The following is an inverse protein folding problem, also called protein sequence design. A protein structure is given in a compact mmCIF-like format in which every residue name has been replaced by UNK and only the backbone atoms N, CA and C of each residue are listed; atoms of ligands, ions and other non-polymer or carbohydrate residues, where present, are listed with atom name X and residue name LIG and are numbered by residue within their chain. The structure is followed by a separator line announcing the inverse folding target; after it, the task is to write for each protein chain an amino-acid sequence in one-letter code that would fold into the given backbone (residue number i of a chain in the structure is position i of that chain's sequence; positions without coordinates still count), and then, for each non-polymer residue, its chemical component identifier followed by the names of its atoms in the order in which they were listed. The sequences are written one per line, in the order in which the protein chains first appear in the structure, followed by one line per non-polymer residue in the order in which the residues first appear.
data_IF_673744780651
#
_entry.id   IF_673744780651
#
_cell.length_a   1.000
_cell.length_b   1.000
_cell.length_c   1.000
_cell.angle_alpha   90.00
_cell.angle_beta   90.00
_cell.angle_gamma   90.00
#
_symmetry.space_group_name_H-M   'P 1'
#
loop_
_entity.id
_entity.type
_entity.pdbx_description
1 polymer ?
#
# COMPACT_ATOMS: atom_id res chain seq x y z
N UNK A 1 -34.01 -9.66 9.97
CA UNK A 1 -33.83 -8.31 9.99
C UNK A 1 -32.21 -8.38 10.44
N UNK A 2 -31.62 -7.63 9.36
CA UNK A 2 -30.01 -7.28 9.67
C UNK A 2 -30.25 -5.90 8.98
N UNK A 3 -29.47 -5.09 10.18
CA UNK A 3 -29.21 -3.63 10.29
C UNK A 3 -27.71 -3.77 9.51
N UNK A 4 -27.65 -4.67 8.40
CA UNK A 4 -26.67 -4.46 7.40
C UNK A 4 -26.55 -2.70 7.29
N UNK A 5 -25.29 -2.30 7.99
CA UNK A 5 -24.66 -0.90 8.10
C UNK A 5 -23.80 -0.54 6.72
N UNK A 6 -24.93 -0.55 5.64
CA UNK A 6 -24.53 -0.23 4.33
C UNK A 6 -23.41 1.21 4.29
N UNK A 7 -22.27 1.22 4.87
CA UNK A 7 -21.51 1.87 4.82
C UNK A 7 -21.09 2.46 3.66
N UNK A 8 -21.36 3.97 3.10
CA UNK A 8 -20.98 4.28 1.62
C UNK A 8 -19.46 4.50 1.70
N UNK A 9 -18.84 3.37 0.09
CA UNK A 9 -17.42 3.93 0.43
C UNK A 9 -16.28 3.15 1.05
N UNK A 10 -16.86 2.07 1.98
CA UNK A 10 -16.16 1.58 2.90
C UNK A 10 -15.01 1.04 2.26
N UNK A 11 -15.74 0.40 0.86
CA UNK A 11 -14.21 -0.33 0.53
C UNK A 11 -13.39 0.30 0.08
N UNK A 12 -13.58 1.42 -0.56
CA UNK A 12 -11.78 2.42 -0.22
C UNK A 12 -10.87 2.88 0.90
N UNK A 13 -11.64 2.25 1.89
CA UNK A 13 -10.93 2.70 3.34
C UNK A 13 -10.29 0.64 3.14
N UNK A 14 -10.80 0.58 3.22
CA UNK A 14 -10.35 -1.13 3.00
C UNK A 14 -8.99 -1.37 1.77
N UNK A 15 -9.38 -0.70 1.11
CA UNK A 15 -8.48 -0.93 0.03
C UNK A 15 -7.30 0.20 0.53
N UNK A 16 -7.44 0.97 0.70
CA UNK A 16 -6.18 1.58 0.99
C UNK A 16 -5.76 1.41 2.61
N UNK A 17 -6.37 1.25 3.76
CA UNK A 17 -5.87 0.17 4.66
C UNK A 17 -4.76 -1.28 4.01
N UNK A 18 -5.43 -1.51 3.15
CA UNK A 18 -4.73 -3.03 2.56
C UNK A 18 -3.20 -2.78 2.00
N UNK A 19 -3.44 -1.79 1.10
CA UNK A 19 -2.20 -1.57 0.07
C UNK A 19 -0.95 -0.70 1.29
N UNK A 20 -1.33 0.36 2.21
CA UNK A 20 -0.58 1.18 3.36
C UNK A 20 -0.05 -0.57 3.86
N UNK A 21 -0.77 -1.41 4.32
CA UNK A 21 -0.09 -2.83 5.06
C UNK A 21 0.77 -3.20 4.18
N UNK A 22 0.22 -3.96 3.10
CA UNK A 22 1.09 -4.17 1.94
C UNK A 22 2.40 -3.67 1.48
N UNK A 23 2.34 -2.09 1.22
CA UNK A 23 3.37 -1.57 1.23
C UNK A 23 4.85 -1.59 2.36
N UNK A 24 3.99 -1.52 3.76
CA UNK A 24 4.56 -1.53 4.84
C UNK A 24 5.71 -3.00 4.98
N UNK A 25 4.95 -3.84 4.61
CA UNK A 25 5.16 -5.42 4.51
C UNK A 25 6.12 -5.63 3.61
N UNK A 26 6.07 -4.97 2.35
CA UNK A 26 7.21 -5.22 1.07
C UNK A 26 8.34 -4.64 1.43
N UNK A 27 8.02 -3.28 2.04
CA UNK A 27 9.44 -2.07 2.54
C UNK A 27 10.06 -3.23 3.87
N UNK A 28 10.02 -3.63 4.68
CA UNK A 28 9.95 -4.93 5.20
C UNK A 28 11.21 -6.04 5.00
N UNK A 29 9.99 -6.48 4.16
CA UNK A 29 10.68 -8.10 3.19
C UNK A 29 11.82 -7.34 2.41
N UNK A 30 11.44 -5.77 1.96
CA UNK A 30 12.99 -5.41 0.66
C UNK A 30 14.56 -5.32 1.56
N UNK A 31 14.14 -4.76 2.73
CA UNK A 31 15.20 -4.63 3.74
C UNK A 31 15.73 -5.74 4.39
N UNK A 32 14.86 -6.94 4.44
CA UNK A 32 15.70 -7.85 5.03
C UNK A 32 16.05 -8.36 3.52
N UNK A 33 15.48 -8.38 2.67
CA UNK A 33 16.15 -9.63 1.26
C UNK A 33 17.59 -9.06 0.90
N UNK A 34 17.52 -7.61 0.43
CA UNK A 34 18.48 -6.77 -0.14
C UNK A 34 19.72 -6.45 0.80
N UNK A 35 19.75 -6.58 1.93
CA UNK A 35 20.95 -6.64 2.61
C UNK A 35 21.67 -5.16 2.78
N UNK A 36 21.44 -4.22 2.59
CA UNK A 36 21.55 -2.64 2.28
C UNK A 36 22.42 -2.63 1.06
N UNK A 37 22.51 -3.21 0.00
CA UNK A 37 22.55 -3.22 -1.48
C UNK A 37 21.97 -2.19 -1.98
N UNK A 38 20.68 -1.88 -1.53
CA UNK A 38 19.82 -0.71 -1.79
C UNK A 38 19.85 0.59 -1.06
N UNK A 39 19.31 1.73 -1.61
CA UNK A 39 19.34 2.78 -0.64
C UNK A 39 17.88 2.64 -0.37
N UNK A 40 17.55 2.76 0.81
CA UNK A 40 15.83 2.99 1.51
C UNK A 40 14.93 3.95 0.33
N UNK A 41 15.35 4.96 0.04
CA UNK A 41 14.70 5.45 -1.05
C UNK A 41 14.16 4.21 -2.18
N UNK A 42 15.12 4.00 -2.57
CA UNK A 42 15.49 3.02 -3.95
C UNK A 42 14.39 1.68 -3.55
N UNK A 43 14.63 1.16 -2.47
CA UNK A 43 13.47 -0.03 -1.86
C UNK A 43 12.40 0.11 -2.03
N UNK A 44 11.42 1.98 -1.25
CA UNK A 44 10.76 2.41 -1.27
C UNK A 44 9.91 2.29 -2.79
N UNK A 45 10.60 2.59 -3.56
CA UNK A 45 10.09 3.21 -4.99
C UNK A 45 9.46 2.30 -5.55
N UNK A 46 10.60 0.66 -5.69
CA UNK A 46 10.58 0.12 -6.26
C UNK A 46 9.17 -1.53 -5.43
N UNK A 47 9.24 -1.20 -4.12
CA UNK A 47 7.92 -1.57 -3.25
C UNK A 47 6.57 -0.97 -3.69
N UNK A 48 6.52 0.33 -3.72
CA UNK A 48 5.76 1.23 -4.33
C UNK A 48 5.19 0.73 -5.51
N UNK A 49 5.89 0.51 -6.63
CA UNK A 49 5.87 0.03 -8.27
C UNK A 49 5.05 -1.20 -7.91
N UNK A 50 5.89 -2.05 -7.36
CA UNK A 50 5.37 -3.75 -7.25
C UNK A 50 3.78 -3.42 -6.58
N UNK A 51 4.00 -2.66 -5.20
CA UNK A 51 2.32 -3.08 -4.80
C UNK A 51 1.19 -2.42 -5.45
N UNK A 52 1.46 -1.45 -6.36
CA UNK A 52 0.03 -0.74 -7.00
C UNK A 52 0.10 -1.49 -8.53
N UNK A 53 1.02 -2.42 -9.08
CA UNK A 53 1.05 -3.18 -10.65
C UNK A 53 0.17 -4.11 -9.70
N UNK A 54 0.36 -4.80 -8.29
CA UNK A 54 -0.18 -5.77 -8.09
C UNK A 54 -1.69 -5.46 -8.01
N UNK A 55 -2.06 -4.64 -7.12
CA UNK A 55 -3.40 -3.46 -7.63
C UNK A 55 -4.17 -3.59 -8.54
N UNK A 56 -3.34 -3.02 -9.40
CA UNK A 56 -3.79 -2.96 -10.71
C UNK A 56 -4.37 -4.31 -11.47
N UNK A 57 -3.33 -5.26 -11.23
CA UNK A 57 -3.96 -6.50 -11.77
C UNK A 57 -5.11 -7.31 -10.69
N UNK A 58 -5.07 -6.96 -9.64
CA UNK A 58 -6.36 -7.60 -9.00
C UNK A 58 -7.90 -6.67 -9.30
N UNK A 59 -7.39 -5.43 -9.63
CA UNK A 59 -8.61 -4.57 -9.65
C UNK A 59 -9.20 -5.37 -11.49
N UNK A 60 -8.30 -5.24 -12.29
CA UNK A 60 -8.98 -6.03 -13.26
C UNK A 60 -9.31 -7.48 -13.92
N UNK A 61 -8.74 -8.14 -12.36
CA UNK A 61 -9.24 -9.72 -11.90
C UNK A 61 -10.67 -9.68 -11.38
N UNK A 62 -10.58 -8.70 -10.58
CA UNK A 62 -12.00 -8.36 -9.98
C UNK A 62 -13.30 -7.89 -11.15
N UNK A 63 -12.67 -6.97 -11.63
CA UNK A 63 -14.03 -6.25 -12.70
C UNK A 63 -13.86 -7.89 -13.42
N UNK A 64 -13.40 -8.41 -14.16
CA UNK A 64 -13.22 -9.82 -15.17
C UNK A 64 -13.79 -10.83 -14.94
N UNK A 65 -13.53 -11.05 -13.31
CA UNK A 65 -14.04 -12.53 -12.50
C UNK A 65 -15.43 -12.34 -11.77
N UNK A 66 -16.04 -10.79 -11.17
CA UNK A 66 -16.77 -10.86 -10.26
C UNK A 66 -17.94 -9.74 -11.35
N UNK A 67 -18.88 -10.52 -11.23
CA UNK A 67 -20.78 -9.94 -12.05
C UNK A 67 -20.82 -8.77 -10.96
N UNK A 68 -20.69 -8.36 -9.79
CA UNK A 68 -21.26 -7.09 -8.54
C UNK A 68 -20.16 -6.58 -8.60
N UNK A 69 -19.34 -6.41 -8.79
CA UNK A 69 -18.02 -5.21 -8.55
C UNK A 69 -18.12 -4.42 -10.12
N UNK A 70 -18.32 -3.27 -10.50
CA UNK A 70 -17.69 -2.64 -10.94
C UNK A 70 -16.33 -2.65 -10.78
N UNK A 71 -15.25 -2.30 -11.51
CA UNK A 71 -13.77 -1.24 -11.45
C UNK A 71 -14.24 -0.14 -11.37
N UNK A 72 -13.73 0.86 -10.17
CA UNK A 72 -13.57 1.95 -9.92
C UNK A 72 -12.48 2.48 -9.97
N UNK A 73 -12.43 3.69 -10.45
CA UNK A 73 -10.93 4.57 -11.02
C UNK A 73 -10.36 4.85 -9.25
N UNK A 74 -11.83 4.85 -8.24
CA UNK A 74 -11.38 5.15 -7.15
C UNK A 74 -11.20 4.31 -6.22
N UNK A 75 -10.93 3.41 -6.79
CA UNK A 75 -10.22 1.44 -6.12
C UNK A 75 -9.07 1.82 -6.36
N UNK A 76 -7.98 2.02 -7.46
CA UNK A 76 -7.18 2.28 -7.99
C UNK A 76 -6.51 3.64 -7.38
N UNK A 77 -7.08 4.61 -7.32
CA UNK A 77 -6.28 5.58 -6.36
C UNK A 77 -6.39 5.22 -5.16
N UNK A 78 -7.50 4.63 -4.06
CA UNK A 78 -7.19 4.00 -2.75
C UNK A 78 -5.88 3.42 -2.41
N UNK A 79 -6.22 2.27 -3.99
CA UNK A 79 -4.94 1.26 -3.16
C UNK A 79 -3.41 2.52 -3.32
N UNK A 80 -3.40 3.18 -4.61
CA UNK A 80 -2.59 4.04 -4.79
C UNK A 80 -1.82 5.05 -3.49
N UNK A 81 -2.79 5.67 -3.09
CA UNK A 81 -2.81 6.39 -1.76
C UNK A 81 -2.72 5.57 -0.69
N UNK A 82 -2.67 4.24 -0.39
CA UNK A 82 -2.34 3.36 0.79
C UNK A 82 -0.85 3.04 0.27
N UNK A 83 -0.38 2.61 -0.98
CA UNK A 83 1.09 2.29 -1.10
C UNK A 83 1.81 3.33 -1.00
N UNK A 84 1.42 4.63 -1.23
CA UNK A 84 2.18 5.91 -0.94
C UNK A 84 2.39 6.12 0.64
N UNK A 85 1.38 6.03 1.24
CA UNK A 85 1.39 6.58 2.56
C UNK A 85 1.79 5.48 3.35
N UNK A 86 1.73 4.19 3.19
CA UNK A 86 2.76 3.35 3.96
C UNK A 86 4.20 3.73 3.70
N UNK A 87 4.53 3.80 2.36
CA UNK A 87 6.29 4.07 1.90
C UNK A 87 6.77 5.12 2.93
N UNK A 88 5.77 6.06 3.09
CA UNK A 88 6.21 6.81 3.58
C UNK A 88 6.33 7.25 5.06
N UNK A 89 5.35 6.42 5.69
CA UNK A 89 5.42 5.75 6.74
C UNK A 89 6.72 5.15 7.53
N UNK A 90 7.00 4.12 6.17
CA UNK A 90 8.38 3.64 6.51
C UNK A 90 9.75 4.25 6.00
N UNK A 91 9.84 5.09 5.27
CA UNK A 91 10.76 6.68 5.01
C UNK A 91 10.77 7.49 6.36
N UNK A 92 10.27 7.37 7.09
CA UNK A 92 10.01 8.73 8.35
C UNK A 92 10.45 7.28 9.20
N UNK A 93 10.41 6.59 9.74
CA UNK A 93 10.21 5.31 10.91
C UNK A 93 12.02 5.27 10.04
N UNK A 94 12.42 4.73 9.20
CA UNK A 94 13.57 4.69 9.27
C UNK A 94 14.88 5.89 8.67
N UNK A 95 13.92 6.92 8.50
CA UNK A 95 14.81 8.07 8.64
C UNK A 95 15.52 9.20 9.82
N UNK A 96 14.49 8.44 10.94
CA UNK A 96 14.43 8.69 12.13
C UNK A 96 15.39 8.40 13.07
N UNK A 97 16.36 7.43 12.92
CA UNK A 97 17.54 6.89 13.43
C UNK A 97 19.07 7.46 12.77
N UNK A 98 19.24 8.30 12.34
CA UNK A 98 20.28 9.30 11.88
C UNK A 98 20.42 10.89 12.67
N UNK A 99 19.20 11.31 13.78
CA UNK A 99 19.05 12.81 13.77
C UNK A 99 18.79 12.78 15.88
N UNK A 100 19.27 11.49 16.56
CA UNK A 100 19.01 12.11 17.98
C UNK A 100 20.48 12.15 18.36
N UNK A 101 21.34 13.27 17.87
CA UNK A 101 22.70 13.87 18.43
C UNK A 101 21.81 14.10 19.78
N UNK A 102 21.67 13.36 21.32
CA UNK A 102 21.81 14.27 22.28
C UNK A 102 22.78 14.53 22.30
N UNK A 103 23.61 16.26 22.71
CA UNK A 103 24.79 16.69 23.24
C UNK A 103 25.07 15.89 24.64
#
# INVERSE_FOLDING_TARGET
GTLGLDIPNFDKVVHFCFYFGAAVLGTLFAKETWHAKRSLVGSLIWVVIGVVLFGIIIEVLQHTLTTDREGDILDVLANTCGAIAGATTMKLLFSNKRGLNWK
#
